data_IF_255864514532
#
_entry.id   IF_255864514532
#
_cell.length_a   1.000
_cell.length_b   1.000
_cell.length_c   1.000
_cell.angle_alpha   90.00
_cell.angle_beta   90.00
_cell.angle_gamma   90.00
#
_symmetry.space_group_name_H-M   'P 1'
#
loop_
_entity.id
_entity.type
_entity.pdbx_description
1 polymer ?
#
# COMPACT_ATOMS: atom_id res chain seq x y z
N UNK A 1 20.76 -2.95 -2.36
CA UNK A 1 20.06 -1.51 -2.47
C UNK A 1 20.65 0.00 -2.17
N UNK A 2 21.30 0.69 -2.78
CA UNK A 2 21.81 2.04 -2.26
C UNK A 2 20.46 2.45 -1.79
N UNK A 3 20.95 4.13 -1.06
CA UNK A 3 19.99 4.38 -0.85
C UNK A 3 18.89 5.11 -1.34
N UNK A 4 19.39 6.05 -2.69
CA UNK A 4 18.50 6.33 -3.73
C UNK A 4 17.59 5.33 -4.27
N UNK A 5 18.25 3.91 -4.67
CA UNK A 5 17.27 2.99 -5.05
C UNK A 5 16.04 2.79 -3.90
N UNK A 6 16.29 2.68 -3.07
CA UNK A 6 15.15 2.76 -1.77
C UNK A 6 14.38 3.51 -1.59
N UNK A 7 14.38 4.96 -2.19
CA UNK A 7 13.62 6.04 -2.03
C UNK A 7 13.16 6.27 -3.52
N UNK A 8 13.30 5.54 -4.45
CA UNK A 8 12.94 5.58 -5.95
C UNK A 8 11.79 4.40 -6.09
N UNK A 9 12.25 3.52 -5.64
CA UNK A 9 11.04 2.38 -5.23
C UNK A 9 9.81 2.50 -4.27
N UNK A 10 10.25 3.33 -2.80
CA UNK A 10 9.09 3.76 -2.33
C UNK A 10 8.33 5.02 -2.92
N UNK A 11 8.57 6.01 -3.79
CA UNK A 11 8.03 6.91 -4.41
C UNK A 11 6.95 5.77 -5.64
N UNK A 12 7.22 4.90 -6.39
CA UNK A 12 6.73 4.05 -6.98
C UNK A 12 5.54 3.57 -6.83
N UNK A 13 5.59 2.69 -5.15
CA UNK A 13 4.86 2.50 -4.68
C UNK A 13 3.80 3.37 -3.64
N UNK A 14 3.90 4.62 -3.43
CA UNK A 14 3.14 5.66 -3.01
C UNK A 14 2.57 5.78 -4.27
N UNK A 15 2.88 6.15 -5.26
CA UNK A 15 2.09 6.39 -6.58
C UNK A 15 1.06 5.33 -7.23
N UNK A 16 1.52 3.99 -6.80
CA UNK A 16 0.69 2.41 -6.84
C UNK A 16 -0.67 2.37 -6.58
N UNK A 17 -0.49 2.67 -4.84
CA UNK A 17 -1.23 2.72 -3.97
C UNK A 17 -2.64 4.17 -3.82
N UNK A 18 -1.74 5.16 -4.64
CA UNK A 18 -2.60 6.71 -4.54
C UNK A 18 -2.56 7.21 -2.99
N UNK A 19 -1.01 7.03 -2.53
CA UNK A 19 -0.96 7.62 -1.12
C UNK A 19 -0.02 9.05 -1.08
N UNK A 20 -0.28 9.43 -2.69
CA UNK A 20 0.40 10.71 -2.88
C UNK A 20 -0.09 12.55 -1.94
N UNK A 21 -1.37 12.14 -1.95
CA UNK A 21 -2.24 13.56 -1.12
C UNK A 21 -1.80 12.82 0.90
N UNK A 22 -1.37 11.82 1.24
CA UNK A 22 -1.06 11.80 2.55
C UNK A 22 0.67 11.52 2.91
N UNK A 23 1.28 11.39 2.08
CA UNK A 23 2.84 10.82 1.93
C UNK A 23 3.53 11.44 3.17
N UNK A 24 3.26 12.54 3.14
CA UNK A 24 3.36 13.94 4.49
C UNK A 24 2.68 13.71 5.83
N UNK A 25 1.77 13.13 5.51
CA UNK A 25 0.78 12.97 7.06
C UNK A 25 1.13 11.50 7.86
N UNK A 26 1.31 12.38 9.15
CA UNK A 26 1.90 11.18 9.91
C UNK A 26 0.59 9.94 10.10
N UNK A 27 1.10 8.52 10.40
CA UNK A 27 0.19 7.76 10.86
C UNK A 27 -0.39 8.06 12.20
N UNK A 28 -1.43 8.43 12.64
CA UNK A 28 -1.83 8.76 14.02
C UNK A 28 -3.47 7.68 14.17
N UNK A 29 -3.21 7.20 15.27
CA UNK A 29 -4.60 6.12 15.40
C UNK A 29 -6.02 6.98 16.28
N UNK A 30 -7.03 6.65 16.33
CA UNK A 30 -8.12 6.81 16.87
C UNK A 30 -8.34 8.01 17.72
N UNK A 31 -7.33 8.67 18.33
CA UNK A 31 -7.42 9.49 19.62
C UNK A 31 -6.59 11.00 18.78
N UNK A 32 -5.84 10.30 17.72
CA UNK A 32 -5.10 11.91 17.11
C UNK A 32 -5.57 11.70 15.87
N UNK A 33 -6.00 13.23 14.78
CA UNK A 33 -6.03 13.09 13.42
C UNK A 33 -4.94 12.60 12.81
N UNK A 34 -5.44 11.87 11.64
CA UNK A 34 -4.23 11.16 11.12
C UNK A 34 -4.56 10.81 9.83
N UNK A 35 -4.25 9.56 8.74
CA UNK A 35 -4.67 9.30 7.71
C UNK A 35 -6.02 8.60 8.04
N UNK A 36 -6.87 8.53 6.49
CA UNK A 36 -8.05 7.23 6.90
C UNK A 36 -7.84 6.21 7.56
N UNK A 37 -8.82 4.83 7.57
CA UNK A 37 -8.37 3.57 7.72
C UNK A 37 -8.14 3.46 6.21
N UNK A 38 -9.08 3.63 5.26
CA UNK A 38 -8.29 2.64 4.10
C UNK A 38 -6.89 3.27 3.43
N UNK A 39 -6.77 4.39 4.07
CA UNK A 39 -5.12 5.00 3.63
C UNK A 39 -4.46 4.21 4.57
N UNK A 40 -4.48 4.16 5.75
CA UNK A 40 -4.10 2.92 6.62
C UNK A 40 -3.26 1.63 6.03
N UNK A 41 -4.96 1.03 5.54
CA UNK A 41 -4.53 -0.30 5.30
C UNK A 41 -3.60 -0.47 3.71
N UNK A 42 -3.59 0.89 3.06
CA UNK A 42 -2.90 0.68 1.91
C UNK A 42 -1.29 0.82 2.25
N UNK A 43 -1.17 1.75 3.60
CA UNK A 43 0.33 2.28 3.63
C UNK A 43 0.82 0.95 4.10
N UNK A 44 0.31 -0.15 4.67
CA UNK A 44 0.62 -1.53 5.60
C UNK A 44 0.73 -2.18 4.15
N UNK A 45 0.29 -2.39 3.45
CA UNK A 45 0.23 -3.11 2.07
C UNK A 45 1.66 -2.95 1.44
N UNK A 46 1.79 -1.52 1.52
CA UNK A 46 3.08 -0.67 0.78
C UNK A 46 4.51 -0.94 1.39
N UNK A 47 4.60 -1.33 2.61
CA UNK A 47 5.31 -1.59 3.70
C UNK A 47 5.67 -2.52 3.25
N UNK A 48 4.62 -4.26 2.89
CA UNK A 48 5.08 -5.27 2.53
C UNK A 48 5.53 -5.17 1.19
N UNK A 49 5.16 -4.79 0.22
CA UNK A 49 5.45 -5.03 -0.89
C UNK A 49 7.18 -4.23 -0.95
N UNK A 50 7.47 -3.34 -0.02
CA UNK A 50 9.12 -2.70 0.05
C UNK A 50 9.37 -3.63 0.27
N UNK A 51 9.32 -4.64 1.29
CA UNK A 51 10.17 -5.58 1.80
C UNK A 51 10.23 -6.92 0.79
N UNK A 52 9.06 -6.58 -0.13
CA UNK A 52 9.85 -7.86 -1.66
C UNK A 52 9.50 -9.39 -0.92
N UNK A 53 8.74 -9.51 -0.44
CA UNK A 53 8.31 -11.02 -0.10
C UNK A 53 7.96 -11.62 -1.39
N UNK A 54 8.65 -13.04 -1.12
CA UNK A 54 8.65 -13.89 -2.08
C UNK A 54 6.88 -14.60 -2.53
N UNK A 55 5.99 -14.49 -1.25
CA UNK A 55 4.77 -14.51 -1.16
C UNK A 55 4.03 -13.83 -0.11
N UNK A 56 3.10 -13.09 -0.68
CA UNK A 56 2.32 -12.35 -0.42
C UNK A 56 0.67 -12.64 -0.10
N UNK A 57 0.03 -13.60 0.96
CA UNK A 57 -0.73 -13.20 1.27
C UNK A 57 -2.19 -12.82 1.34
N UNK A 58 -2.76 -12.00 1.16
CA UNK A 58 -4.12 -10.92 1.72
C UNK A 58 -5.23 -11.88 2.51
N UNK A 59 -5.55 -11.43 3.64
CA UNK A 59 -7.28 -11.80 3.42
C UNK A 59 -8.33 -10.80 4.06
N UNK A 60 -9.16 -11.11 2.76
CA UNK A 60 -10.23 -9.29 2.06
C UNK A 60 -9.49 -8.27 2.27
N UNK A 61 -8.50 -8.15 0.84
CA UNK A 61 -7.51 -7.11 0.70
C UNK A 61 -8.58 -6.03 0.42
N UNK A 62 -9.48 -6.15 -0.28
CA UNK A 62 -10.69 -5.16 -0.15
C UNK A 62 -11.72 -4.69 0.46
N UNK A 63 -12.24 -5.05 1.89
CA UNK A 63 -12.70 -5.08 2.87
C UNK A 63 -12.30 -3.50 3.04
N UNK A 64 -13.19 -2.47 3.66
CA UNK A 64 -12.87 -0.81 3.94
C UNK A 64 -12.27 -0.15 3.19
N UNK A 65 -11.70 -0.74 1.76
CA UNK A 65 -11.19 0.46 0.98
C UNK A 65 -12.27 0.79 0.27
N UNK A 66 -12.46 2.33 -0.67
CA UNK A 66 -12.85 2.95 -1.54
C UNK A 66 -13.11 1.79 -2.87
N UNK A 67 -14.86 2.07 -3.25
CA UNK A 67 -15.00 0.78 -4.43
C UNK A 67 -13.55 1.38 -5.73
N UNK A 68 -13.01 2.19 -5.92
CA UNK A 68 -12.04 2.52 -7.09
C UNK A 68 -10.69 2.22 -6.87
N UNK A 69 -10.21 1.39 -5.60
CA UNK A 69 -8.64 1.27 -5.35
C UNK A 69 -9.54 -0.70 -5.06
N UNK A 70 -11.21 -0.92 -4.82
CA UNK A 70 -10.68 -2.46 -5.20
C UNK A 70 -10.98 -3.16 -6.05
N UNK A 71 -11.12 -2.33 -7.31
CA UNK A 71 -10.80 -2.63 -8.51
C UNK A 71 -9.91 -3.41 -9.26
N UNK A 72 -8.93 -2.15 -8.35
CA UNK A 72 -7.24 -2.10 -9.29
C UNK A 72 -6.30 -3.31 -8.73
N UNK A 73 -7.21 -4.63 -8.92
CA UNK A 73 -6.35 -5.87 -9.14
C UNK A 73 -6.14 -6.62 -10.35
N UNK A 74 -4.91 -5.60 -10.71
CA UNK A 74 -4.04 -6.08 -11.81
C UNK A 74 -3.83 -7.54 -11.75
N UNK A 75 -4.25 -8.22 -12.50
CA UNK A 75 -3.56 -9.48 -12.80
C UNK A 75 -2.15 -9.33 -13.78
N UNK A 76 -1.25 -9.29 -13.76
CA UNK A 76 0.29 -8.94 -14.81
C UNK A 76 0.82 -7.68 -13.55
N UNK A 77 0.86 -7.86 -12.39
CA UNK A 77 1.66 -7.13 -11.37
C UNK A 77 2.84 -8.28 -11.84
N UNK A 78 4.10 -8.01 -11.54
CA UNK A 78 5.44 -8.92 -11.17
C UNK A 78 5.32 -9.62 -9.33
N UNK A 79 4.15 -8.61 -8.85
CA UNK A 79 4.09 -9.26 -7.54
C UNK A 79 2.83 -10.36 -8.01
N UNK A 80 3.47 -11.66 -7.34
CA UNK A 80 2.51 -12.63 -7.60
C UNK A 80 0.97 -12.22 -6.09
N UNK A 81 0.14 -11.83 -6.39
CA UNK A 81 -0.52 -11.66 -5.47
C UNK A 81 -1.70 -12.62 -5.46
N UNK A 82 -1.76 -13.13 -4.24
CA UNK A 82 -2.35 -14.64 -4.28
C UNK A 82 -3.54 -14.12 -3.57
N UNK A 83 -4.54 -13.23 -3.95
CA UNK A 83 -5.84 -13.12 -2.95
C UNK A 83 -6.36 -14.31 -3.10
N UNK A 84 -6.89 -14.91 -1.70
CA UNK A 84 -7.38 -15.96 -1.26
C UNK A 84 -9.34 -15.52 -1.38
#
# INVERSE_FOLDING_TARGET
MSRCQKYERAEVIIKELGLERCCHTRICGGLIKGISGGESKRTSIGYEILVDPSLFLLDEPTLGLDSSFARKERVGSPFCLLVA
#
